data_IF_903036592337
#
_entry.id   IF_903036592337
#
_cell.length_a   1.000
_cell.length_b   1.000
_cell.length_c   1.000
_cell.angle_alpha   90.00
_cell.angle_beta   90.00
_cell.angle_gamma   90.00
#
_symmetry.space_group_name_H-M   'P 1'
#
loop_
_entity.id
_entity.type
_entity.pdbx_description
1 polymer ?
#
# COMPACT_ATOMS: atom_id res chain seq x y z
N UNK A 1 34.44 9.37 -62.34
CA UNK A 1 35.31 9.26 -61.42
C UNK A 1 34.38 9.39 -59.91
N UNK A 2 33.93 7.95 -59.84
CA UNK A 2 32.88 8.35 -58.51
C UNK A 2 33.96 8.12 -56.99
N UNK A 3 33.57 9.13 -56.13
CA UNK A 3 34.43 9.00 -54.75
C UNK A 3 33.56 8.72 -53.55
N UNK A 4 34.13 7.01 -53.14
CA UNK A 4 33.40 6.50 -52.65
C UNK A 4 33.84 7.04 -50.80
N UNK A 5 32.71 7.97 -49.93
CA UNK A 5 33.32 8.28 -48.92
C UNK A 5 33.21 6.81 -48.14
N UNK A 6 34.10 6.56 -47.12
CA UNK A 6 34.21 5.89 -46.35
C UNK A 6 33.58 5.87 -44.85
N UNK A 7 33.08 5.43 -44.58
CA UNK A 7 32.22 5.99 -43.33
C UNK A 7 33.12 5.50 -41.96
N UNK A 8 33.75 6.02 -41.51
CA UNK A 8 34.19 5.98 -40.46
C UNK A 8 33.76 5.59 -38.88
N UNK A 9 33.49 4.29 -38.61
CA UNK A 9 32.63 4.03 -37.68
C UNK A 9 33.17 4.44 -36.58
N UNK A 10 32.74 5.11 -35.58
CA UNK A 10 32.78 6.04 -34.57
C UNK A 10 32.79 4.72 -33.16
N UNK A 11 34.32 4.68 -32.70
CA UNK A 11 34.18 3.82 -31.90
C UNK A 11 33.11 3.95 -30.50
N UNK A 12 32.17 2.90 -29.76
CA UNK A 12 31.51 2.98 -29.28
C UNK A 12 31.84 3.45 -27.75
N UNK A 13 31.19 4.17 -27.43
CA UNK A 13 32.08 4.87 -26.04
C UNK A 13 31.79 3.65 -25.16
N UNK A 14 32.57 3.05 -24.49
CA UNK A 14 33.02 2.11 -23.11
C UNK A 14 32.60 2.93 -22.35
N UNK A 15 31.40 3.65 -21.83
CA UNK A 15 30.99 4.01 -20.42
C UNK A 15 31.40 2.15 -19.74
N UNK A 16 32.41 2.25 -18.86
CA UNK A 16 32.44 1.27 -17.93
C UNK A 16 30.70 1.26 -16.65
N UNK A 17 30.24 0.27 -17.06
CA UNK A 17 29.03 0.48 -16.05
C UNK A 17 29.56 0.28 -14.54
N UNK A 18 29.43 0.71 -13.76
CA UNK A 18 29.55 0.75 -12.36
C UNK A 18 29.65 -0.65 -12.14
N UNK A 19 30.63 -1.20 -11.25
CA UNK A 19 30.12 -2.49 -10.34
C UNK A 19 29.04 -2.30 -9.45
N UNK A 20 28.29 -3.61 -9.49
CA UNK A 20 27.25 -3.34 -7.86
C UNK A 20 27.76 -3.00 -7.07
N UNK A 21 28.79 -3.15 -6.70
CA UNK A 21 29.39 -2.43 -5.03
C UNK A 21 29.37 -1.22 -5.20
N UNK A 22 30.15 -0.61 -6.39
CA UNK A 22 30.37 0.96 -6.54
C UNK A 22 28.92 1.50 -6.76
N UNK A 23 27.85 0.92 -7.49
CA UNK A 23 26.34 1.37 -7.62
C UNK A 23 26.30 1.41 -6.15
N UNK A 24 26.05 0.66 -5.47
CA UNK A 24 25.31 0.54 -4.09
C UNK A 24 26.31 0.96 -3.02
N UNK A 25 27.07 1.48 -3.37
CA UNK A 25 27.89 2.49 -2.77
C UNK A 25 27.65 4.24 -2.98
N UNK A 26 27.13 4.25 -3.79
CA UNK A 26 27.02 5.70 -4.98
C UNK A 26 25.41 5.69 -4.17
N UNK A 27 24.52 4.58 -4.00
CA UNK A 27 23.04 4.91 -3.97
C UNK A 27 23.20 5.06 -2.28
N UNK A 28 23.93 4.77 -1.02
CA UNK A 28 23.74 5.12 -0.14
C UNK A 28 24.24 6.29 0.40
N UNK A 29 25.43 7.08 -0.43
CA UNK A 29 25.88 8.24 -0.03
C UNK A 29 24.55 9.27 -0.10
N UNK A 30 24.31 9.12 -1.35
CA UNK A 30 22.87 9.51 -1.84
C UNK A 30 22.02 9.46 -0.85
N UNK A 31 21.41 8.22 -0.37
CA UNK A 31 20.81 8.27 0.77
C UNK A 31 20.63 9.20 1.64
N UNK A 32 21.47 9.11 2.36
CA UNK A 32 22.41 9.94 3.67
C UNK A 32 22.00 11.48 3.36
N UNK A 33 22.70 11.97 1.76
CA UNK A 33 22.22 13.32 1.92
C UNK A 33 20.66 13.31 1.92
N UNK A 34 19.92 12.60 1.72
CA UNK A 34 18.10 12.70 1.53
C UNK A 34 17.49 12.19 2.99
N UNK A 35 17.98 12.33 4.06
CA UNK A 35 17.09 11.25 5.03
C UNK A 35 15.80 12.02 4.83
N UNK A 36 14.68 11.13 5.48
CA UNK A 36 13.48 10.92 5.51
C UNK A 36 13.41 11.51 6.78
N UNK A 37 12.00 12.10 6.78
CA UNK A 37 11.59 12.50 7.84
C UNK A 37 11.08 11.59 9.20
N UNK A 38 11.55 11.90 10.36
CA UNK A 38 11.00 11.30 11.69
C UNK A 38 9.27 10.66 11.36
N UNK A 39 8.68 10.07 11.84
CA UNK A 39 7.57 9.56 12.43
C UNK A 39 7.09 10.20 13.44
N UNK A 40 7.03 11.35 13.95
CA UNK A 40 6.58 11.75 14.99
C UNK A 40 5.25 10.50 15.92
N UNK A 41 5.56 10.43 17.08
CA UNK A 41 5.02 9.86 17.88
C UNK A 41 3.83 10.70 19.02
N UNK A 42 3.89 11.72 19.30
CA UNK A 42 3.18 12.18 19.92
C UNK A 42 2.77 14.32 19.33
N UNK A 43 1.61 15.06 19.16
CA UNK A 43 1.51 15.87 19.01
C UNK A 43 0.04 16.13 19.60
N UNK A 44 -0.07 17.90 19.69
CA UNK A 44 -1.23 17.92 20.50
C UNK A 44 -2.45 17.61 20.37
N UNK A 45 -3.01 17.17 18.91
CA UNK A 45 -4.04 16.31 18.69
C UNK A 45 -4.08 14.82 19.11
N UNK A 46 -2.85 14.41 19.72
CA UNK A 46 -2.83 13.37 20.23
C UNK A 46 -3.38 13.30 21.18
N UNK A 47 -3.65 14.14 22.27
CA UNK A 47 -3.83 14.25 23.75
C UNK A 47 -5.31 15.11 23.84
N UNK A 48 -6.24 15.37 23.07
CA UNK A 48 -7.67 15.48 23.09
C UNK A 48 -8.65 15.17 23.19
N UNK A 49 -9.49 14.83 24.22
CA UNK A 49 -10.43 14.61 24.53
C UNK A 49 -11.34 13.71 23.63
N UNK A 50 -12.11 12.86 23.82
CA UNK A 50 -13.51 12.45 23.13
C UNK A 50 -14.15 13.01 22.36
N UNK A 51 -14.68 14.45 23.21
CA UNK A 51 -15.63 15.27 23.03
C UNK A 51 -14.86 15.79 22.25
N UNK A 52 -13.73 16.56 22.36
CA UNK A 52 -12.66 17.74 21.22
C UNK A 52 -12.63 17.35 20.02
N UNK A 53 -12.33 15.85 19.99
CA UNK A 53 -11.92 15.20 18.57
C UNK A 53 -13.43 15.49 17.36
N UNK A 54 -14.43 14.61 18.51
CA UNK A 54 -15.37 14.87 17.60
C UNK A 54 -16.01 15.69 17.49
N UNK A 55 -16.27 17.22 18.53
CA UNK A 55 -16.51 18.39 18.05
C UNK A 55 -15.38 18.66 16.90
N UNK A 56 -14.39 18.44 17.12
CA UNK A 56 -13.46 18.76 15.33
C UNK A 56 -13.57 18.35 14.46
N UNK A 57 -13.95 16.99 14.51
CA UNK A 57 -14.07 16.10 13.17
C UNK A 57 -15.63 16.26 12.53
N UNK A 58 -16.46 17.15 13.45
CA UNK A 58 -17.94 17.51 12.75
C UNK A 58 -17.92 19.02 12.81
N UNK A 59 -17.20 19.41 12.68
CA UNK A 59 -17.42 20.74 12.37
C UNK A 59 -16.63 20.97 11.23
N UNK A 60 -16.50 22.75 10.24
CA UNK A 60 -15.55 22.49 9.23
C UNK A 60 -14.35 22.98 9.97
N UNK A 61 -13.12 22.18 8.48
CA UNK A 61 -13.35 22.04 7.30
C UNK A 61 -14.20 20.52 7.44
N UNK A 62 -14.07 19.65 8.02
CA UNK A 62 -14.81 18.76 8.14
C UNK A 62 -16.27 18.66 7.54
N UNK A 63 -16.61 19.69 7.86
CA UNK A 63 -18.31 19.25 8.05
C UNK A 63 -18.61 19.48 6.15
N UNK A 64 -19.05 18.29 5.84
CA UNK A 64 -19.94 17.94 4.91
C UNK A 64 -21.55 18.57 4.21
N UNK A 65 -21.76 18.81 3.21
CA UNK A 65 -22.96 19.84 2.92
C UNK A 65 -24.18 18.36 2.96
N UNK A 66 -23.95 17.23 2.57
CA UNK A 66 -25.09 16.34 2.82
C UNK A 66 -25.11 15.78 4.38
N UNK A 67 -26.40 15.70 4.99
CA UNK A 67 -26.64 15.16 6.23
C UNK A 67 -26.49 13.78 6.08
N UNK A 68 -26.55 12.83 5.35
CA UNK A 68 -26.68 11.44 5.52
C UNK A 68 -25.02 11.25 5.74
N UNK A 69 -24.08 11.63 4.70
CA UNK A 69 -22.64 12.01 4.74
C UNK A 69 -21.94 12.13 6.29
N UNK A 70 -22.76 13.47 7.00
CA UNK A 70 -22.56 13.93 8.19
C UNK A 70 -23.05 13.04 9.27
N UNK A 71 -24.07 12.07 9.42
CA UNK A 71 -24.29 11.66 10.40
C UNK A 71 -23.60 10.06 10.11
N UNK A 72 -22.91 9.80 9.14
CA UNK A 72 -22.22 8.15 8.69
C UNK A 72 -20.86 8.98 9.62
N UNK A 73 -20.16 10.08 8.96
CA UNK A 73 -18.82 10.47 9.90
C UNK A 73 -19.17 10.73 11.21
N UNK A 74 -20.33 11.41 11.55
CA UNK A 74 -20.15 10.85 13.21
C UNK A 74 -20.18 9.82 13.85
N UNK A 75 -20.72 9.06 13.32
CA UNK A 75 -21.29 7.50 14.12
C UNK A 75 -19.48 6.92 13.57
N UNK A 76 -18.91 7.18 12.79
CA UNK A 76 -18.05 6.30 12.48
C UNK A 76 -16.64 6.52 13.33
N UNK A 77 -16.49 8.06 13.28
CA UNK A 77 -15.83 9.09 14.54
C UNK A 77 -15.94 8.05 16.04
N UNK A 78 -17.58 8.19 16.40
CA UNK A 78 -17.81 7.82 17.61
C UNK A 78 -17.21 6.18 17.88
N UNK A 79 -17.86 5.75 16.98
CA UNK A 79 -17.07 3.91 17.36
C UNK A 79 -15.82 3.65 17.42
N UNK A 80 -14.99 4.74 16.45
CA UNK A 80 -13.61 4.12 16.47
C UNK A 80 -12.69 4.79 17.46
N UNK A 81 -13.44 6.05 18.48
CA UNK A 81 -12.61 6.75 19.51
C UNK A 81 -13.29 5.64 20.77
N UNK A 82 -14.62 5.15 20.60
CA UNK A 82 -15.29 4.05 21.58
C UNK A 82 -14.10 2.86 21.76
N UNK A 83 -13.72 2.30 20.67
CA UNK A 83 -12.87 1.35 20.77
C UNK A 83 -11.70 1.73 20.79
N UNK A 84 -10.93 2.92 20.47
CA UNK A 84 -9.80 3.17 20.81
C UNK A 84 -9.72 3.54 23.05
N UNK A 85 -10.68 4.42 22.76
CA UNK A 85 -10.82 4.44 24.41
C UNK A 85 -11.06 3.10 25.47
N UNK A 86 -11.17 2.18 24.72
CA UNK A 86 -10.83 1.01 25.82
C UNK A 86 -9.32 0.34 25.73
N UNK A 87 -8.50 0.96 24.81
CA UNK A 87 -7.24 0.80 24.83
C UNK A 87 -6.76 1.05 26.03
N UNK A 88 -5.41 0.71 26.69
CA UNK A 88 -4.72 1.43 28.03
C UNK A 88 -4.04 2.16 27.72
N UNK A 89 -3.86 3.48 27.72
CA UNK A 89 -2.93 4.73 27.07
C UNK A 89 -3.20 5.86 27.48
N UNK A 90 -2.46 6.82 27.06
CA UNK A 90 -2.13 8.17 27.45
C UNK A 90 -2.92 8.96 25.98
N UNK A 91 -2.01 8.21 24.83
CA UNK A 91 -2.52 9.57 23.77
C UNK A 91 -2.78 8.57 22.52
N UNK A 92 -4.21 9.01 21.84
CA UNK A 92 -4.45 8.79 20.40
C UNK A 92 -3.66 7.35 19.85
N UNK A 93 -2.78 8.00 19.46
CA UNK A 93 -1.55 7.62 18.95
C UNK A 93 -1.09 6.29 19.52
N UNK A 94 -0.61 6.20 20.70
CA UNK A 94 -0.75 5.15 21.77
C UNK A 94 -1.81 4.05 21.50
N UNK A 95 -2.82 4.33 21.24
CA UNK A 95 -3.91 3.25 21.24
C UNK A 95 -4.19 2.94 20.23
N UNK A 96 -3.48 3.60 19.21
CA UNK A 96 -3.67 3.30 18.30
C UNK A 96 -2.35 1.88 17.60
N UNK A 97 -1.11 2.41 17.92
CA UNK A 97 0.30 1.26 18.21
C UNK A 97 -0.25 0.38 18.93
N UNK A 98 -0.69 0.09 19.83
CA UNK A 98 -1.09 -1.01 20.88
C UNK A 98 -2.50 -1.73 20.35
N UNK A 99 -3.14 -1.52 19.42
CA UNK A 99 -3.91 -1.68 18.93
C UNK A 99 -4.10 -3.17 18.33
N UNK A 100 -2.73 -3.20 17.93
CA UNK A 100 -2.64 -4.73 16.59
C UNK A 100 -3.22 -4.37 15.48
N UNK A 101 -3.92 -3.31 15.06
CA UNK A 101 -4.42 -3.30 14.14
C UNK A 101 -3.81 -2.98 12.60
N UNK A 102 -2.83 -2.70 12.74
CA UNK A 102 -1.20 -2.55 12.03
C UNK A 102 -0.84 -4.23 11.43
N UNK A 103 -1.09 -4.92 12.20
CA UNK A 103 -0.39 -6.13 11.77
C UNK A 103 -1.79 -7.21 10.90
N UNK A 104 -3.06 -6.24 10.81
CA UNK A 104 -3.84 -7.14 9.60
C UNK A 104 -4.02 -6.29 8.56
N UNK A 105 -3.35 -6.81 7.34
CA UNK A 105 -3.30 -5.87 6.10
C UNK A 105 -4.90 -5.66 5.71
N UNK A 106 -5.18 -5.07 4.64
CA UNK A 106 -6.21 -4.78 3.87
C UNK A 106 -7.39 -4.29 4.44
N UNK A 107 -8.10 -5.15 4.49
CA UNK A 107 -9.56 -4.78 5.14
C UNK A 107 -9.86 -5.36 6.21
N UNK A 108 -9.40 -6.55 6.67
CA UNK A 108 -9.41 -7.26 7.73
C UNK A 108 -9.07 -6.56 9.06
N UNK A 109 -8.40 -5.50 9.13
CA UNK A 109 -8.26 -4.63 10.69
C UNK A 109 -9.48 -4.37 10.89
N UNK A 110 -10.97 -4.28 9.79
CA UNK A 110 -11.76 -3.84 11.03
C UNK A 110 -12.57 -4.74 11.53
N UNK A 111 -11.95 -6.08 11.77
CA UNK A 111 -12.31 -7.45 13.00
C UNK A 111 -11.97 -6.90 14.09
N UNK A 112 -11.04 -6.00 14.55
CA UNK A 112 -10.75 -5.96 16.05
C UNK A 112 -11.86 -5.17 16.70
N UNK A 113 -12.53 -3.46 15.94
CA UNK A 113 -12.78 -2.91 16.41
C UNK A 113 -14.91 -3.50 16.14
N UNK A 114 -15.01 -3.97 15.75
CA UNK A 114 -16.21 -4.87 15.38
C UNK A 114 -16.28 -6.06 16.26
N UNK A 115 -15.47 -6.80 16.73
CA UNK A 115 -15.55 -7.24 18.07
C UNK A 115 -15.79 -7.02 19.13
N UNK A 116 -15.22 -5.74 19.70
CA UNK A 116 -15.01 -4.74 20.38
C UNK A 116 -17.01 -4.43 20.69
N UNK A 117 -17.39 -3.68 19.70
CA UNK A 117 -18.60 -3.48 19.20
C UNK A 117 -19.75 -4.55 19.34
N UNK A 118 -19.68 -6.15 19.09
CA UNK A 118 -20.41 -6.84 19.44
C UNK A 118 -20.47 -7.43 20.84
N UNK A 119 -19.57 -7.13 21.39
CA UNK A 119 -19.53 -7.67 22.59
C UNK A 119 -20.37 -6.59 23.54
N UNK A 120 -20.64 -5.60 22.87
CA UNK A 120 -21.11 -4.33 23.88
C UNK A 120 -22.64 -4.10 23.61
N UNK A 121 -23.18 -4.16 21.98
CA UNK A 121 -24.24 -3.85 21.47
C UNK A 121 -25.11 -5.89 20.89
N UNK A 122 -24.06 -6.37 21.00
CA UNK A 122 -24.82 -7.91 20.05
C UNK A 122 -24.16 -7.37 18.06
N UNK A 123 -25.50 -8.33 17.84
CA UNK A 123 -24.88 -8.13 16.31
C UNK A 123 -24.96 -7.16 15.42
N UNK A 124 -23.63 -6.93 15.05
CA UNK A 124 -23.51 -5.13 14.48
C UNK A 124 -23.92 -5.55 13.22
N UNK A 125 -24.58 -4.21 13.17
CA UNK A 125 -25.26 -4.11 11.73
C UNK A 125 -24.34 -4.16 10.35
N UNK A 126 -25.26 -4.49 9.03
CA UNK A 126 -23.79 -4.71 8.06
C UNK A 126 -22.92 -3.25 7.76
N UNK A 127 -23.48 -2.34 8.05
CA UNK A 127 -22.97 -0.82 7.45
C UNK A 127 -22.09 -0.48 8.66
N UNK A 128 -21.59 -0.99 9.15
CA UNK A 128 -20.68 -0.34 10.54
C UNK A 128 -19.45 -0.79 10.21
N UNK A 129 -19.19 -1.76 9.16
CA UNK A 129 -17.75 -1.82 8.62
C UNK A 129 -17.82 -0.64 7.69
N UNK A 130 -18.65 0.40 7.40
CA UNK A 130 -18.38 1.49 6.13
C UNK A 130 -18.10 2.53 6.56
N UNK A 131 -19.02 3.02 8.60
CA UNK A 131 -19.27 3.84 9.22
C UNK A 131 -17.04 3.79 9.95
N UNK A 132 -16.93 2.57 10.73
CA UNK A 132 -15.58 2.06 10.90
C UNK A 132 -14.78 2.91 10.02
N UNK A 133 -14.93 2.56 8.31
CA UNK A 133 -13.55 3.08 7.86
C UNK A 133 -13.80 4.65 7.41
N UNK A 134 -14.83 4.94 7.85
CA UNK A 134 -15.06 6.25 7.33
C UNK A 134 -14.38 7.05 8.52
N UNK A 135 -14.73 6.69 9.80
CA UNK A 135 -13.98 7.05 10.98
C UNK A 135 -12.75 7.20 10.79
N UNK A 136 -12.26 5.74 10.67
CA UNK A 136 -10.43 5.99 10.87
C UNK A 136 -10.02 6.76 9.38
N UNK A 137 -10.70 6.86 8.06
CA UNK A 137 -10.05 8.02 7.50
C UNK A 137 -9.97 9.61 8.01
N UNK A 138 -11.09 9.98 8.73
CA UNK A 138 -11.33 11.51 9.54
C UNK A 138 -10.28 11.03 10.31
N UNK A 139 -9.90 10.58 11.82
CA UNK A 139 -8.92 10.11 12.36
C UNK A 139 -7.85 10.36 11.98
N UNK A 140 -7.58 9.81 10.70
CA UNK A 140 -6.25 10.50 9.65
C UNK A 140 -6.04 11.52 9.34
N UNK A 141 -7.00 12.23 8.46
CA UNK A 141 -7.17 13.47 7.76
C UNK A 141 -6.65 14.49 8.98
N UNK A 142 -7.35 14.36 10.37
CA UNK A 142 -7.94 15.06 11.55
C UNK A 142 -6.48 15.01 12.09
N UNK A 143 -5.47 14.28 11.64
CA UNK A 143 -4.28 14.16 12.80
C UNK A 143 -4.61 13.80 13.89
N UNK A 144 -5.65 13.05 14.12
CA UNK A 144 -5.83 11.86 15.82
C UNK A 144 -5.07 11.00 15.45
N UNK A 145 -4.62 10.57 15.05
CA UNK A 145 -3.75 8.63 14.49
C UNK A 145 -3.13 9.46 13.07
N UNK A 146 -1.74 8.79 12.99
CA UNK A 146 -0.62 8.87 11.98
C UNK A 146 -0.15 7.10 11.99
N UNK A 147 -1.24 6.27 11.21
CA UNK A 147 -0.65 4.88 10.83
C UNK A 147 0.77 4.71 10.07
N UNK A 148 1.09 3.55 10.44
CA UNK A 148 2.46 3.49 9.52
C UNK A 148 2.09 3.41 8.55
N UNK A 149 3.10 3.69 7.56
CA UNK A 149 3.98 3.75 6.04
C UNK A 149 3.32 2.13 5.60
N UNK A 150 4.16 1.14 6.18
CA UNK A 150 4.05 -0.18 5.53
C UNK A 150 2.42 -0.90 5.69
N UNK A 151 1.57 0.12 6.84
CA UNK A 151 0.21 -0.93 6.74
C UNK A 151 -0.51 -0.21 6.08
N UNK A 152 -0.53 1.52 5.88
CA UNK A 152 -1.70 2.10 5.24
C UNK A 152 -1.54 1.91 3.26
N UNK A 153 0.39 1.41 3.00
CA UNK A 153 0.27 0.48 1.73
C UNK A 153 -0.42 -0.69 1.68
N UNK A 154 -0.95 -1.54 1.82
CA UNK A 154 -2.03 -2.46 2.02
C UNK A 154 -2.90 -2.36 1.69
N UNK A 155 -3.22 -1.23 1.80
CA UNK A 155 -4.78 -0.26 2.06
C UNK A 155 -5.35 0.57 0.58
N UNK A 156 -6.42 0.11 0.31
CA UNK A 156 -7.64 1.05 -0.63
C UNK A 156 -7.59 2.29 -0.22
N UNK A 157 -7.51 3.73 -1.01
CA UNK A 157 -7.62 4.77 0.11
C UNK A 157 -8.22 5.67 -1.01
N UNK A 158 -9.47 5.17 -1.39
CA UNK A 158 -10.72 6.01 -2.56
C UNK A 158 -10.62 7.72 -2.13
N UNK A 159 -10.81 7.65 -0.63
CA UNK A 159 -11.24 9.14 -0.46
C UNK A 159 -10.17 9.74 0.45
N UNK A 160 -9.32 9.03 0.87
CA UNK A 160 -7.86 10.31 1.47
C UNK A 160 -7.13 11.51 0.73
N UNK A 161 -6.79 11.11 -0.71
CA UNK A 161 -6.57 12.84 -1.45
C UNK A 161 -7.66 13.69 -1.39
N UNK A 162 -8.64 13.08 -1.25
CA UNK A 162 -9.79 14.42 -1.77
C UNK A 162 -10.29 15.02 -0.23
N UNK A 163 -10.35 14.07 1.06
CA UNK A 163 -10.23 14.56 2.07
C UNK A 163 -8.73 15.19 2.73
N UNK A 164 -7.90 15.06 2.37
CA UNK A 164 -6.41 15.85 2.57
C UNK A 164 -6.72 17.20 1.56
N UNK A 165 -7.19 17.04 0.61
CA UNK A 165 -7.17 18.56 0.16
C UNK A 165 -8.14 19.42 0.21
N UNK A 166 -9.35 18.66 0.93
CA UNK A 166 -10.65 19.70 1.23
C UNK A 166 -9.88 20.33 3.25
N UNK A 167 -9.27 19.28 3.95
CA UNK A 167 -8.91 19.86 5.43
C UNK A 167 -7.24 20.05 5.86
N UNK A 168 -6.53 19.76 4.90
CA UNK A 168 -4.67 19.43 5.73
C UNK A 168 -4.45 20.54 4.44
N UNK A 169 -3.92 20.29 3.00
CA UNK A 169 -3.49 21.40 1.75
C UNK A 169 -4.72 21.76 0.39
N UNK A 170 -5.26 22.31 0.84
CA UNK A 170 -6.26 22.82 -0.52
C UNK A 170 -5.34 23.29 -1.67
N UNK A 171 -4.76 24.32 -1.32
CA UNK A 171 -3.46 24.88 -2.26
C UNK A 171 -2.75 23.70 -2.94
N UNK A 172 -1.93 23.01 -2.43
CA UNK A 172 -1.02 21.92 -2.52
C UNK A 172 -1.50 21.02 -3.41
N UNK A 173 -2.88 20.66 -3.02
CA UNK A 173 -3.44 19.85 -4.24
C UNK A 173 -4.31 20.48 -5.00
N UNK A 174 -4.82 21.71 -4.86
CA UNK A 174 -5.53 22.58 -6.56
C UNK A 174 -4.10 22.23 -7.09
N UNK A 175 -3.25 22.96 -6.96
CA UNK A 175 -1.55 22.79 -7.64
C UNK A 175 -1.49 21.56 -8.66
N UNK A 176 -1.54 20.21 -8.00
CA UNK A 176 -1.77 19.15 -8.48
C UNK A 176 -2.22 18.78 -9.74
N UNK A 177 -3.62 19.50 -9.29
CA UNK A 177 -4.59 18.92 -10.67
C UNK A 177 -4.78 19.60 -11.42
N UNK A 178 -4.30 21.45 -11.34
CA UNK A 178 -4.03 21.86 -12.65
C UNK A 178 -2.65 21.55 -13.35
N UNK A 179 -1.21 21.00 -12.58
CA UNK A 179 -0.44 20.42 -13.32
C UNK A 179 -1.26 18.72 -13.95
N UNK A 180 -1.86 18.10 -13.13
CA UNK A 180 -2.59 16.98 -14.19
C UNK A 180 -3.01 17.45 -15.32
N UNK A 181 -3.88 18.55 -15.38
CA UNK A 181 -4.77 19.05 -16.54
C UNK A 181 -3.31 19.80 -17.82
N UNK A 182 -2.96 19.80 -17.52
CA UNK A 182 -1.57 21.23 -18.38
C UNK A 182 -0.87 19.62 -18.75
N UNK A 183 -0.09 18.35 -18.39
CA UNK A 183 0.01 17.17 -18.97
C UNK A 183 -1.06 16.27 -19.40
N UNK A 184 -0.48 15.89 -20.66
CA UNK A 184 -1.21 14.62 -21.25
C UNK A 184 -1.25 13.18 -20.43
N UNK A 185 -1.19 13.02 -19.65
CA UNK A 185 -1.04 12.04 -18.47
C UNK A 185 -2.65 11.26 -18.25
N UNK A 186 -2.75 10.27 -18.26
CA UNK A 186 -4.06 9.66 -17.67
C UNK A 186 -4.69 9.98 -16.24
N UNK A 187 -5.57 10.45 -16.31
CA UNK A 187 -6.23 10.92 -14.84
C UNK A 187 -6.12 9.95 -13.97
N UNK A 188 -6.06 8.80 -14.38
CA UNK A 188 -5.68 7.64 -13.49
C UNK A 188 -4.21 7.76 -12.52
N UNK A 189 -3.51 7.68 -13.52
CA UNK A 189 -1.93 8.08 -12.58
C UNK A 189 -2.16 9.68 -12.04
N UNK A 190 -2.49 10.52 -11.92
CA UNK A 190 -2.49 11.77 -11.35
C UNK A 190 -3.01 11.45 -10.20
N UNK A 191 -4.68 10.64 -10.16
CA UNK A 191 -5.40 10.51 -9.19
C UNK A 191 -4.28 9.70 -7.56
N UNK A 192 -3.50 8.15 -8.73
CA UNK A 192 -2.60 7.68 -7.89
C UNK A 192 -1.58 8.39 -7.17
N UNK A 193 -1.15 9.28 -7.81
CA UNK A 193 0.00 10.18 -7.42
C UNK A 193 -0.50 11.08 -6.26
N UNK A 194 -1.56 11.76 -6.70
CA UNK A 194 -2.78 12.21 -5.43
C UNK A 194 -2.42 11.52 -4.17
N UNK A 195 -2.74 10.49 -4.48
CA UNK A 195 -3.08 9.25 -2.98
C UNK A 195 -2.04 8.89 -2.50
N UNK A 196 -0.34 9.02 -3.23
CA UNK A 196 0.39 8.46 -2.43
C UNK A 196 1.25 9.99 -1.80
N UNK A 197 1.09 11.24 -2.20
CA UNK A 197 1.17 12.61 -1.81
C UNK A 197 0.43 12.41 -0.63
N UNK A 198 -1.32 12.38 -0.43
CA UNK A 198 -1.98 12.09 0.70
C UNK A 198 -1.15 10.98 1.87
N UNK A 199 -1.13 9.99 1.32
CA UNK A 199 -0.36 8.57 2.38
C UNK A 199 0.91 9.15 2.85
N UNK A 200 1.68 9.69 2.27
CA UNK A 200 3.00 10.60 2.96
C UNK A 200 2.11 11.13 4.08
N UNK A 201 1.44 12.69 3.96
CA UNK A 201 0.81 13.63 4.76
C UNK A 201 0.14 12.87 5.74
N UNK A 202 -0.47 11.68 5.28
CA UNK A 202 -1.42 10.84 6.77
C UNK A 202 -0.06 9.93 7.56
N UNK A 203 0.98 9.48 7.31
CA UNK A 203 2.36 9.12 7.96
C UNK A 203 3.07 9.75 8.29
N UNK A 204 3.09 11.36 7.98
CA UNK A 204 4.19 11.97 8.97
C UNK A 204 3.96 13.46 9.24
N UNK A 205 2.33 13.74 8.45
CA UNK A 205 1.88 15.10 8.67
C UNK A 205 2.62 16.57 7.98
N UNK A 206 2.82 17.20 8.41
CA UNK A 206 2.76 18.75 7.21
C UNK A 206 1.53 18.79 6.41
N UNK A 207 2.38 19.59 5.40
CA UNK A 207 1.48 19.92 4.09
C UNK A 207 2.65 19.60 3.02
N UNK A 208 1.98 19.47 1.38
CA UNK A 208 2.45 19.01 0.30
C UNK A 208 3.97 19.60 0.66
N UNK A 209 4.55 21.12 0.94
CA UNK A 209 5.79 21.50 0.84
C UNK A 209 6.70 20.74 1.49
N UNK A 210 6.20 20.12 2.52
CA UNK A 210 7.12 19.69 3.87
C UNK A 210 7.72 18.24 3.17
N UNK A 211 7.36 17.69 2.29
CA UNK A 211 7.27 16.57 1.81
C UNK A 211 8.38 16.59 1.61
N UNK A 212 9.86 15.71 1.85
CA UNK A 212 11.37 14.98 1.40
C UNK A 212 11.26 14.60 0.41
N UNK A 213 12.56 14.40 -0.52
CA UNK A 213 13.12 13.43 -1.16
C UNK A 213 13.21 12.20 -0.36
N UNK A 214 13.85 12.05 1.09
CA UNK A 214 14.03 10.80 1.57
C UNK A 214 12.35 10.36 2.04
N UNK A 215 11.49 10.74 2.21
CA UNK A 215 9.90 10.85 2.32
C UNK A 215 9.35 9.70 1.14
N UNK A 216 10.28 10.41 -0.38
CA UNK A 216 9.57 9.34 -1.03
C UNK A 216 10.36 8.65 -1.21
N UNK A 217 11.17 8.45 -1.39
CA UNK A 217 12.79 6.97 -1.10
C UNK A 217 11.73 5.86 -0.58
N UNK A 218 11.96 6.29 1.18
CA UNK A 218 11.20 5.57 1.93
C UNK A 218 9.58 4.88 1.83
N UNK A 219 8.93 5.75 0.95
CA UNK A 219 7.40 4.88 -0.10
C UNK A 219 8.09 4.26 -0.38
N UNK A 220 9.09 4.45 -1.65
CA UNK A 220 8.91 3.68 -2.80
C UNK A 220 9.58 2.04 -2.56
N UNK A 221 10.47 2.37 -1.21
CA UNK A 221 10.86 1.29 -0.98
C UNK A 221 9.93 0.06 0.16
N UNK A 222 9.20 1.05 0.62
CA UNK A 222 7.87 0.39 1.37
C UNK A 222 6.82 -0.48 0.54
N UNK A 223 6.74 0.47 -0.89
CA UNK A 223 5.57 -0.22 -1.51
C UNK A 223 6.43 -1.47 -2.36
N UNK A 224 7.47 -1.56 -2.47
CA UNK A 224 8.26 -2.49 -2.90
C UNK A 224 7.82 -4.07 -1.78
N UNK A 225 8.57 -3.37 -0.82
CA UNK A 225 8.34 -4.24 0.49
C UNK A 225 6.99 -5.29 0.74
N UNK A 226 5.58 -4.56 0.26
CA UNK A 226 4.56 -4.54 0.77
C UNK A 226 3.13 -5.26 -0.40
N UNK A 227 3.79 -4.30 -1.92
CA UNK A 227 3.29 -5.09 -3.09
C UNK A 227 4.05 -6.10 -3.98
N UNK A 228 2.93 -7.47 -4.56
CA UNK A 228 3.43 -8.51 -4.83
C UNK A 228 3.55 -7.15 -6.56
N UNK A 229 3.54 -6.59 -7.07
CA UNK A 229 3.86 -5.83 -8.23
C UNK A 229 5.06 -5.57 -8.13
N UNK A 230 5.47 -4.84 -7.28
CA UNK A 230 6.69 -3.61 -6.94
C UNK A 230 6.26 -2.26 -7.54
N UNK A 231 4.68 -1.74 -7.82
CA UNK A 231 4.15 -0.89 -8.29
C UNK A 231 5.06 -0.22 -9.52
N UNK A 232 5.52 -1.28 -10.25
CA UNK A 232 6.80 -0.13 -11.06
C UNK A 232 6.03 0.62 -12.16
N UNK A 233 5.21 0.93 -11.93
CA UNK A 233 4.19 1.34 -13.47
C UNK A 233 4.15 3.36 -12.84
N UNK A 234 3.99 3.09 -11.64
CA UNK A 234 3.68 4.90 -10.99
C UNK A 234 4.58 5.46 -10.05
N UNK A 235 5.59 5.97 -10.60
CA UNK A 235 6.74 6.75 -9.95
C UNK A 235 6.17 8.33 -10.14
N UNK A 236 5.06 8.58 -10.70
CA UNK A 236 4.64 9.77 -11.03
C UNK A 236 4.69 10.85 -9.91
N UNK A 237 4.39 10.58 -8.62
CA UNK A 237 4.42 11.28 -7.94
C UNK A 237 5.20 11.87 -7.00
N UNK A 238 6.79 11.34 -7.74
CA UNK A 238 7.95 12.04 -7.16
C UNK A 238 8.01 12.91 -8.31
N UNK A 239 8.41 13.06 -9.31
CA UNK A 239 7.84 13.89 -10.67
C UNK A 239 7.47 15.22 -10.19
N UNK A 240 5.92 14.90 -9.75
CA UNK A 240 5.60 16.01 -9.51
C UNK A 240 5.38 16.82 -8.47
N UNK A 241 5.97 16.53 -7.38
CA UNK A 241 6.66 17.08 -6.33
C UNK A 241 7.65 17.77 -6.66
N UNK A 242 8.51 17.32 -7.19
CA UNK A 242 10.10 18.14 -8.07
C UNK A 242 9.16 19.23 -8.65
N UNK A 243 8.37 18.55 -9.94
CA UNK A 243 8.25 20.18 -10.97
C UNK A 243 7.48 21.24 -10.03
N UNK A 244 6.53 20.59 -8.77
CA UNK A 244 6.56 21.55 -8.19
C UNK A 244 7.10 22.45 -7.29
N UNK A 245 8.03 22.45 -7.35
CA UNK A 245 9.25 22.84 -6.58
C UNK A 245 9.46 22.68 -5.18
N UNK A 246 9.19 21.67 -4.67
CA UNK A 246 9.19 21.03 -3.46
C UNK A 246 10.79 20.75 -2.96
N UNK A 247 11.49 20.17 -3.91
CA UNK A 247 12.35 19.79 -3.74
C UNK A 247 13.79 20.65 -3.82
N UNK A 248 14.87 20.27 -2.90
CA UNK A 248 15.86 20.95 -3.26
C UNK A 248 16.42 20.88 -4.49
N UNK A 249 17.16 21.86 -5.58
CA UNK A 249 18.16 21.53 -6.80
C UNK A 249 18.72 20.61 -7.08
N UNK A 250 19.72 19.94 -6.12
CA UNK A 250 20.84 18.80 -6.31
C UNK A 250 19.98 17.45 -6.34
N UNK A 251 17.85 17.49 -5.44
CA UNK A 251 17.58 16.26 -5.44
C UNK A 251 17.50 15.93 -7.23
N UNK A 252 17.43 14.12 -7.16
CA UNK A 252 17.90 13.53 -8.43
C UNK A 252 16.82 13.81 -9.28
N UNK A 253 16.32 13.33 -10.61
CA UNK A 253 15.11 13.96 -11.56
C UNK A 253 14.22 12.90 -11.80
N UNK A 254 15.04 11.55 -11.09
CA UNK A 254 14.18 9.91 -10.65
C UNK A 254 14.37 9.99 -9.69
N UNK A 255 13.37 9.20 -8.78
CA UNK A 255 13.33 8.09 -7.73
C UNK A 255 14.36 6.82 -8.18
N UNK A 256 14.73 6.63 -9.37
CA UNK A 256 15.35 5.35 -9.58
C UNK A 256 16.61 5.96 -8.75
N UNK A 257 17.56 6.76 -9.20
CA UNK A 257 18.59 7.02 -8.95
C UNK A 257 19.10 7.00 -7.73
N UNK A 258 18.14 7.07 -6.98
CA UNK A 258 18.71 6.05 -5.65
C UNK A 258 18.55 4.77 -5.15
N UNK A 259 18.60 3.98 -6.47
CA UNK A 259 18.72 2.52 -6.69
C UNK A 259 17.64 2.01 -5.29
N UNK A 260 18.18 0.28 -5.11
CA UNK A 260 17.48 -0.42 -3.96
C UNK A 260 17.78 -0.03 -2.77
N UNK A 261 17.16 0.14 -1.49
CA UNK A 261 17.92 0.83 -0.40
C UNK A 261 18.62 -0.80 0.33
N UNK A 262 17.96 -1.90 -0.03
CA UNK A 262 18.20 -3.38 0.24
C UNK A 262 18.74 -4.07 -0.32
N UNK A 263 18.49 -4.09 -1.58
CA UNK A 263 18.88 -4.58 -2.87
C UNK A 263 17.57 -5.46 -3.17
N UNK A 264 17.66 -6.76 -3.68
CA UNK A 264 17.04 -7.72 -3.90
C UNK A 264 16.54 -7.73 -2.27
N UNK A 265 14.69 -8.45 -2.25
CA UNK A 265 13.95 -8.39 -0.91
C UNK A 265 14.37 -10.12 -0.82
N UNK A 266 14.69 -10.13 0.46
CA UNK A 266 15.03 -11.64 1.09
C UNK A 266 13.98 -12.86 0.49
N UNK A 267 14.12 -13.69 0.82
CA UNK A 267 13.20 -15.22 0.46
C UNK A 267 12.09 -14.63 1.69
N UNK A 268 11.77 -14.77 2.83
CA UNK A 268 10.91 -14.24 3.69
C UNK A 268 10.22 -12.82 3.11
N UNK A 269 10.86 -11.82 3.05
CA UNK A 269 10.06 -10.80 2.31
C UNK A 269 9.11 -10.98 0.86
N UNK A 270 9.94 -12.26 0.54
CA UNK A 270 8.96 -12.77 -1.14
C UNK A 270 7.91 -12.81 -0.71
N UNK A 271 7.78 -13.71 0.72
CA UNK A 271 6.60 -14.42 1.04
C UNK A 271 5.57 -13.75 2.00
N UNK A 272 6.41 -12.89 2.63
CA UNK A 272 6.03 -11.64 3.58
C UNK A 272 4.98 -11.01 2.92
N UNK A 273 5.11 -10.32 1.34
CA UNK A 273 4.24 -9.94 0.67
C UNK A 273 2.77 -10.14 0.60
N UNK A 274 2.29 -11.51 0.99
CA UNK A 274 0.67 -12.06 1.10
C UNK A 274 0.98 -12.02 2.68
N UNK A 275 -0.56 -12.37 2.83
CA UNK A 275 -1.13 -12.22 3.83
C UNK A 275 -1.61 -13.86 4.72
N UNK A 276 -0.48 -14.87 5.11
CA UNK A 276 -0.27 -15.79 4.86
C UNK A 276 -0.43 -15.87 6.94
N UNK A 277 -1.60 -16.22 7.03
CA UNK A 277 -1.76 -16.32 8.88
C UNK A 277 -1.71 -17.65 9.68
N UNK A 278 -1.19 -18.70 8.46
CA UNK A 278 -0.71 -19.96 9.48
C UNK A 278 0.83 -20.00 9.48
N UNK A 279 1.40 -20.02 10.25
CA UNK A 279 3.18 -19.48 10.39
C UNK A 279 3.64 -20.77 10.14
N UNK A 280 3.41 -21.97 11.04
CA UNK A 280 3.90 -23.25 10.27
C UNK A 280 3.77 -23.28 8.44
N UNK A 281 2.98 -22.92 7.55
CA UNK A 281 2.89 -23.18 6.12
C UNK A 281 3.80 -21.84 5.30
N UNK A 282 3.82 -20.28 6.15
CA UNK A 282 4.49 -19.74 6.03
C UNK A 282 6.11 -20.16 5.68
N UNK A 283 6.29 -20.30 6.93
CA UNK A 283 8.03 -21.12 7.40
C UNK A 283 9.02 -21.92 5.87
N UNK A 284 7.25 -23.35 5.62
CA UNK A 284 7.68 -24.24 4.60
C UNK A 284 7.53 -23.53 3.48
N UNK A 285 7.14 -22.42 3.02
CA UNK A 285 7.44 -21.45 1.68
C UNK A 285 8.42 -21.07 1.49
N UNK A 286 8.67 -20.51 2.73
CA UNK A 286 9.82 -19.76 2.99
C UNK A 286 11.78 -21.16 2.72
N UNK A 287 11.26 -22.00 3.64
CA UNK A 287 12.57 -23.21 3.37
C UNK A 287 12.08 -23.72 1.85
N UNK A 288 10.91 -23.41 0.91
CA UNK A 288 11.53 -24.62 -0.09
C UNK A 288 11.87 -23.56 -1.37
N UNK A 289 11.71 -22.01 -0.60
CA UNK A 289 12.12 -21.55 -2.01
C UNK A 289 13.93 -20.77 -1.45
N UNK A 290 14.30 -21.36 -0.23
CA UNK A 290 15.72 -21.15 0.25
C UNK A 290 16.25 -22.49 -0.57
N UNK A 291 15.75 -23.63 -0.36
CA UNK A 291 16.16 -24.84 -1.01
C UNK A 291 16.40 -24.41 -2.88
N UNK A 292 15.08 -23.62 -3.51
CA UNK A 292 15.37 -23.49 -4.78
C UNK A 292 16.62 -22.39 -5.20
N UNK A 293 16.81 -21.89 -4.62
CA UNK A 293 17.39 -20.72 -4.71
C UNK A 293 18.60 -20.74 -5.28
N UNK A 294 19.74 -21.66 -4.78
CA UNK A 294 20.89 -21.57 -6.06
C UNK A 294 20.55 -21.92 -7.39
N UNK A 295 19.49 -22.65 -7.61
CA UNK A 295 19.22 -22.96 -9.14
C UNK A 295 18.54 -22.08 -9.78
N UNK A 296 18.08 -20.59 -9.49
CA UNK A 296 17.12 -19.75 -9.90
C UNK A 296 17.40 -18.15 -10.04
N UNK A 297 17.15 -17.71 -11.07
CA UNK A 297 17.51 -15.90 -10.83
C UNK A 297 16.53 -15.64 -10.35
N UNK A 298 16.91 -14.52 -9.88
CA UNK A 298 15.55 -13.54 -8.69
C UNK A 298 14.38 -13.64 -9.42
N UNK A 299 14.48 -13.18 -10.75
CA UNK A 299 12.78 -13.09 -11.40
C UNK A 299 12.19 -14.55 -11.17
N UNK A 300 12.70 -15.85 -11.76
CA UNK A 300 12.17 -16.50 -11.03
C UNK A 300 11.63 -16.99 -9.60
N UNK A 301 12.59 -17.04 -8.60
CA UNK A 301 12.44 -17.38 -7.50
C UNK A 301 10.90 -16.17 -6.90
N UNK A 302 10.75 -14.84 -7.40
CA UNK A 302 9.81 -14.07 -7.16
C UNK A 302 8.52 -14.08 -7.59
N UNK A 303 8.48 -15.23 -9.05
CA UNK A 303 7.12 -15.70 -9.75
C UNK A 303 6.96 -16.55 -9.07
N UNK A 304 7.94 -17.68 -8.44
CA UNK A 304 7.41 -19.16 -7.38
C UNK A 304 7.04 -18.20 -6.25
N UNK A 305 7.30 -17.63 -5.84
CA UNK A 305 6.89 -17.09 -4.41
C UNK A 305 5.22 -16.62 -4.29
N UNK A 306 5.34 -15.52 -5.62
CA UNK A 306 4.16 -15.50 -6.21
C UNK A 306 2.48 -16.69 -6.59
N UNK A 307 3.08 -17.55 -7.30
CA UNK A 307 2.77 -18.48 -7.50
C UNK A 307 1.85 -19.36 -6.13
N UNK A 308 3.06 -19.82 -5.33
CA UNK A 308 2.69 -20.17 -3.77
C UNK A 308 1.75 -19.88 -2.65
N UNK A 309 2.89 -18.53 -2.36
CA UNK A 309 2.25 -18.11 -1.32
C UNK A 309 0.95 -16.80 -1.79
N UNK A 310 0.79 -16.67 -2.76
CA UNK A 310 -0.22 -15.70 -3.57
C UNK A 310 -1.64 -16.65 -3.63
N UNK A 311 -1.16 -17.07 -5.04
CA UNK A 311 -2.07 -17.55 -5.70
C UNK A 311 -2.75 -18.95 -5.10
N UNK A 312 -2.04 -19.54 -4.62
CA UNK A 312 -2.22 -21.14 -3.45
C UNK A 312 -2.66 -20.54 -2.17
N UNK A 313 -1.30 -20.56 -1.51
CA UNK A 313 -1.78 -20.51 -0.28
C UNK A 313 -3.27 -19.45 0.54
N UNK A 314 -2.43 -18.40 0.05
CA UNK A 314 -3.52 -16.87 0.37
C UNK A 314 -4.93 -17.08 -0.10
N UNK A 315 -5.47 -17.77 -1.59
CA UNK A 315 -6.59 -17.35 -1.56
C UNK A 315 -7.15 -19.25 -0.90
N UNK A 316 -6.01 -20.01 -0.52
CA UNK A 316 -7.04 -21.32 0.53
C UNK A 316 -7.40 -20.89 1.99
N UNK A 317 -6.49 -20.02 2.54
CA UNK A 317 -6.60 -19.29 3.33
C UNK A 317 -8.19 -18.27 3.70
N UNK A 318 -8.03 -18.32 2.62
CA UNK A 318 -9.09 -16.99 2.32
C UNK A 318 -10.61 -17.47 2.15
N UNK A 319 -11.19 -18.89 2.01
CA UNK A 319 -12.29 -20.06 1.35
C UNK A 319 -12.18 -20.60 2.53
N UNK A 320 -11.15 -21.01 3.05
CA UNK A 320 -10.82 -21.60 4.63
C UNK A 320 -10.18 -21.55 5.52
N UNK A 321 -10.80 -20.30 6.37
CA UNK A 321 -10.18 -19.48 7.61
C UNK A 321 -9.70 -20.81 8.35
N UNK A 322 -8.76 -20.64 9.08
CA UNK A 322 -7.89 -21.16 9.95
C UNK A 322 -7.25 -22.87 9.59
N UNK A 323 -6.97 -23.45 8.46
CA UNK A 323 -6.78 -24.54 7.83
C UNK A 323 -4.94 -24.31 8.16
N UNK A 324 -4.36 -25.46 8.35
CA UNK A 324 -3.21 -25.74 8.46
C UNK A 324 -2.00 -26.72 7.92
N UNK A 325 -2.72 -27.18 7.34
CA UNK A 325 -2.30 -28.33 6.43
C UNK A 325 -2.78 -27.98 4.49
N UNK A 326 -1.22 -28.75 4.07
CA UNK A 326 -1.41 -28.75 2.88
C UNK A 326 -1.93 -29.70 2.23
N UNK A 327 -2.69 -30.80 2.49
CA UNK A 327 -3.99 -32.01 2.80
C UNK A 327 -5.22 -31.43 2.43
N UNK A 328 -5.46 -30.41 1.25
CA UNK A 328 -6.47 -29.88 0.76
C UNK A 328 -7.73 -30.76 0.78
N UNK A 329 -9.02 -30.76 1.63
CA UNK A 329 -10.33 -31.33 1.05
C UNK A 329 -10.20 -31.64 -0.19
N UNK A 330 -10.83 -32.47 -0.72
CA UNK A 330 -10.90 -32.58 -2.39
C UNK A 330 -11.48 -31.37 -3.33
N UNK A 331 -12.90 -30.69 -2.06
CA UNK A 331 -13.40 -29.89 -2.55
C UNK A 331 -12.93 -28.61 -2.30
N UNK A 332 -12.59 -27.89 -1.55
CA UNK A 332 -11.53 -27.07 -1.24
C UNK A 332 -10.68 -26.81 -2.67
N UNK A 333 -10.08 -27.96 -2.85
CA UNK A 333 -9.10 -27.94 -3.85
C UNK A 333 -9.96 -27.43 -5.15
N UNK A 334 -11.09 -27.78 -5.35
CA UNK A 334 -11.86 -27.65 -6.84
C UNK A 334 -12.16 -25.89 -6.34
N UNK A 335 -12.91 -26.02 -5.69
CA UNK A 335 -13.22 -24.47 -5.17
C UNK A 335 -12.23 -23.27 -5.54
N UNK A 336 -11.02 -23.72 -4.83
CA UNK A 336 -9.44 -23.18 -4.93
C UNK A 336 -9.31 -22.72 -6.68
N UNK A 337 -9.45 -23.73 -7.64
CA UNK A 337 -8.59 -23.83 -8.93
C UNK A 337 -9.64 -23.13 -9.80
N UNK A 338 -11.45 -23.30 -9.45
CA UNK A 338 -12.39 -22.64 -9.85
C UNK A 338 -12.43 -21.17 -9.67
N UNK A 339 -11.87 -20.73 -8.25
CA UNK A 339 -11.65 -19.42 -7.76
C UNK A 339 -10.50 -18.87 -9.13
N UNK A 340 -9.50 -19.21 -9.22
CA UNK A 340 -8.00 -19.11 -9.97
C UNK A 340 -8.43 -18.92 -11.00
N UNK A 341 -9.16 -19.78 -11.83
CA UNK A 341 -9.84 -19.29 -13.19
C UNK A 341 -11.09 -18.19 -13.26
N UNK A 342 -11.06 -17.51 -12.30
CA UNK A 342 -12.00 -16.35 -12.46
C UNK A 342 -11.67 -15.12 -11.76
N UNK A 343 -11.85 -13.94 -13.09
CA UNK A 343 -11.38 -12.86 -12.44
C UNK A 343 -12.27 -11.69 -12.03
N UNK A 344 -12.68 -11.64 -10.95
CA UNK A 344 -13.50 -10.75 -10.32
C UNK A 344 -13.37 -9.34 -11.04
N UNK A 345 -14.07 -8.93 -12.07
CA UNK A 345 -13.69 -7.47 -12.98
C UNK A 345 -15.29 -6.68 -12.50
N UNK A 346 -15.32 -5.41 -11.71
CA UNK A 346 -16.18 -4.69 -12.05
C UNK A 346 -16.04 -3.80 -12.92
N UNK A 347 -17.35 -4.22 -13.36
CA UNK A 347 -17.69 -3.00 -14.31
C UNK A 347 -19.08 -1.68 -13.80
N UNK A 348 -18.31 -0.35 -14.28
CA UNK A 348 -19.34 0.65 -13.66
C UNK A 348 -20.18 0.81 -14.65
N UNK A 349 -21.11 0.51 -15.23
CA UNK A 349 -22.55 1.17 -15.70
C UNK A 349 -22.53 2.87 -16.12
N UNK A 350 -22.94 3.17 -17.17
CA UNK A 350 -23.41 5.00 -17.66
C UNK A 350 -23.95 5.50 -16.77
N UNK A 351 -24.88 4.50 -15.72
CA UNK A 351 -25.64 5.05 -14.56
C UNK A 351 -25.17 5.00 -13.21
N UNK A 352 -23.71 4.81 -13.25
CA UNK A 352 -22.80 4.76 -11.59
C UNK A 352 -23.42 3.22 -11.10
N UNK A 353 -24.19 2.79 -11.93
CA UNK A 353 -24.28 0.96 -11.00
C UNK A 353 -22.96 0.11 -11.10
N UNK A 354 -22.71 -0.50 -10.28
CA UNK A 354 -21.38 -1.19 -10.35
C UNK A 354 -21.30 -2.89 -10.51
N UNK A 355 -21.77 -3.64 -11.22
CA UNK A 355 -21.78 -4.85 -11.37
C UNK A 355 -20.78 -5.55 -11.25
N UNK A 356 -20.04 -6.67 -10.69
CA UNK A 356 -19.15 -8.01 -10.78
C UNK A 356 -19.31 -8.44 -11.59
N UNK A 357 -18.61 -8.32 -12.92
CA UNK A 357 -18.56 -10.13 -14.00
C UNK A 357 -17.46 -10.49 -13.37
N UNK A 358 -18.08 -12.06 -13.09
CA UNK A 358 -17.02 -13.00 -13.28
C UNK A 358 -16.15 -13.60 -14.65
N UNK A 359 -14.75 -12.86 -15.12
CA UNK A 359 -14.36 -13.36 -16.10
C UNK A 359 -13.15 -14.25 -16.03
N UNK A 360 -13.62 -15.22 -16.76
CA UNK A 360 -12.49 -16.76 -17.11
C UNK A 360 -11.33 -16.03 -17.64
N UNK A 361 -10.12 -16.43 -16.71
CA UNK A 361 -8.60 -16.31 -17.27
C UNK A 361 -7.90 -17.59 -17.41
N UNK A 362 -7.38 -17.72 -18.49
CA UNK A 362 -6.76 -19.22 -18.43
C UNK A 362 -5.41 -19.52 -17.78
N UNK A 363 -5.05 -18.68 -16.41
CA UNK A 363 -4.15 -19.23 -15.90
C UNK A 363 -3.68 -20.23 -14.96
N UNK A 364 -4.68 -20.86 -14.98
CA UNK A 364 -4.84 -22.41 -14.14
C UNK A 364 -3.95 -23.13 -14.52
N UNK A 365 -3.40 -23.77 -15.64
CA UNK A 365 -2.34 -24.38 -16.07
C UNK A 365 -0.39 -23.97 -15.22
N UNK A 366 -0.46 -22.49 -15.72
CA UNK A 366 0.74 -22.94 -14.74
C UNK A 366 1.12 -22.65 -13.42
N UNK A 367 -0.17 -22.44 -12.64
CA UNK A 367 0.08 -22.45 -11.27
C UNK A 367 -0.02 -23.85 -10.67
N UNK A 368 -0.78 -24.84 -11.05
CA UNK A 368 -0.79 -26.37 -11.15
C UNK A 368 0.46 -26.97 -11.59
N UNK A 369 1.53 -26.81 -12.32
CA UNK A 369 2.88 -27.35 -12.63
C UNK A 369 3.42 -27.12 -11.00
N UNK A 370 3.62 -25.12 -10.69
CA UNK A 370 4.39 -25.35 -9.30
C UNK A 370 4.08 -25.84 -7.87
N UNK A 371 2.50 -26.53 -7.91
CA UNK A 371 1.69 -26.98 -7.06
C UNK A 371 2.47 -28.38 -6.82
N UNK A 372 2.17 -29.43 -8.19
CA UNK A 372 2.52 -30.34 -7.67
C UNK A 372 3.84 -31.18 -7.66
N UNK A 373 4.86 -30.18 -7.67
CA UNK A 373 6.20 -30.16 -6.64
C UNK A 373 6.04 -30.34 -5.22
N UNK A 374 4.47 -30.22 -4.48
CA UNK A 374 4.47 -30.01 -2.97
C UNK A 374 3.57 -31.73 -2.99
N UNK A 375 3.15 -32.36 -3.96
CA UNK A 375 2.73 -33.53 -3.57
C UNK A 375 3.67 -34.81 -3.64
N UNK A 376 4.92 -34.65 -3.80
CA UNK A 376 5.83 -36.06 -3.28
C UNK A 376 6.38 -36.32 -2.10
N UNK A 377 6.37 -37.14 -1.26
CA UNK A 377 6.91 -36.93 -0.46
C UNK A 377 8.75 -37.20 -0.44
#
# INVERSE_FOLDING_TARGET
>A
MTITKKHSTRPPLQAANATAEQARARNSVLRERFPPRAAEVRWPATSRSVEEVVRRLTAPPFLQAAKATRAGRRRGVAKMLDWLSSLPRDTWQERWARSGVEDLPGADWTELPLRFLSQQAGSPSSYVRADLSTGLLLLIAGDVIRPSLPWMLTRTHRYLATIMAEVRDPDGFEHLVQMAAAQSHSSKDAQIAATRIAVLLACKGGLIQDITVGDCVELFDTQRRVHVRGGQHKVDFYLRLRTMGVFPDDAPATIRAFGQALGQLSIEELVDRYPIRCRPIRDLLVDYLRERQPSLDFASLDAISRSLAGLFWTRIEALSPGIDTLLLPPVLARTWKEDLSTKRRTITGPDGATVEIGVRVGTAQETGVGVRSFDRP
#
